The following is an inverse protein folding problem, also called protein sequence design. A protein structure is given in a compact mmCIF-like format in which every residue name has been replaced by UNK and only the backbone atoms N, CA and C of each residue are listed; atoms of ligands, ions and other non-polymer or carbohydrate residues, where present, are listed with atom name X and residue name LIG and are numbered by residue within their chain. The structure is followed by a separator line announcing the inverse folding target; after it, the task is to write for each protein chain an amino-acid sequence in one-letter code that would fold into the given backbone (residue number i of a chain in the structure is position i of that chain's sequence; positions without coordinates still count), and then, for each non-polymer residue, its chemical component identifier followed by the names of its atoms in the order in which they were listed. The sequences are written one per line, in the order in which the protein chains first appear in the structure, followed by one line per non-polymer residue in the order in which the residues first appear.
data_IF_917185499288
#
_entry.id   IF_917185499288
#
_cell.length_a   1.000
_cell.length_b   1.000
_cell.length_c   1.000
_cell.angle_alpha   90.00
_cell.angle_beta   90.00
_cell.angle_gamma   90.00
#
_symmetry.space_group_name_H-M   'P 1'
#
loop_
_entity.id
_entity.type
_entity.pdbx_description
1 polymer ?
#
# COMPACT_ATOMS: atom_id res chain seq x y z
N UNK A 1 38.81 55.50 -15.39
CA UNK A 1 38.06 53.99 -15.53
C UNK A 1 37.16 53.67 -14.50
N UNK A 2 35.66 53.58 -14.77
CA UNK A 2 34.75 53.50 -13.41
C UNK A 2 34.25 52.16 -13.57
N UNK A 3 34.60 51.25 -12.36
CA UNK A 3 34.68 50.05 -12.01
C UNK A 3 32.80 49.99 -11.54
N UNK A 4 32.10 49.43 -12.35
CA UNK A 4 30.84 49.13 -12.49
C UNK A 4 30.72 47.39 -11.71
N UNK A 5 30.34 47.66 -10.12
CA UNK A 5 30.04 46.43 -9.42
C UNK A 5 28.50 46.32 -9.25
N UNK A 6 28.24 44.89 -10.49
CA UNK A 6 27.25 43.89 -10.21
C UNK A 6 26.89 43.33 -9.44
N UNK A 7 26.09 44.11 -8.10
CA UNK A 7 25.37 43.21 -7.18
C UNK A 7 24.55 42.35 -7.84
N UNK A 8 25.11 40.81 -7.82
CA UNK A 8 23.63 40.41 -7.58
C UNK A 8 23.03 39.92 -6.60
N UNK A 9 22.16 40.80 -6.58
CA UNK A 9 21.17 39.87 -5.48
C UNK A 9 20.12 38.62 -5.37
N UNK A 10 21.32 37.67 -5.09
CA UNK A 10 20.29 36.34 -5.26
C UNK A 10 18.79 36.37 -4.12
N UNK A 11 17.96 36.83 -5.04
CA UNK A 11 16.56 36.17 -4.50
C UNK A 11 16.42 34.50 -4.23
N UNK A 12 16.66 34.36 -3.04
CA UNK A 12 16.18 33.04 -2.25
C UNK A 12 14.91 32.95 -2.23
N UNK A 13 14.16 32.95 -3.08
CA UNK A 13 12.64 32.37 -3.03
C UNK A 13 12.46 31.09 -2.26
N UNK A 14 12.16 31.26 -0.79
CA UNK A 14 11.24 30.20 0.11
C UNK A 14 10.11 29.77 -0.08
N UNK A 15 10.25 28.70 -1.06
CA UNK A 15 8.98 27.62 -1.12
C UNK A 15 9.05 27.01 0.03
N UNK A 16 7.61 28.32 1.09
CA UNK A 16 7.21 27.72 1.98
C UNK A 16 6.42 26.62 1.86
N UNK A 17 6.44 25.23 1.40
CA UNK A 17 5.21 23.92 1.80
C UNK A 17 4.77 24.07 2.51
N UNK A 18 3.52 25.23 2.39
CA UNK A 18 2.62 24.59 3.69
C UNK A 18 1.92 23.35 3.46
N UNK A 19 2.10 22.40 4.55
CA UNK A 19 1.60 21.36 4.53
C UNK A 19 0.56 21.06 4.83
N UNK A 20 -1.02 20.91 3.93
CA UNK A 20 -2.27 21.67 3.90
C UNK A 20 -2.49 20.16 4.92
N UNK A 21 -2.83 20.32 6.04
CA UNK A 21 -3.84 19.61 7.22
C UNK A 21 -5.06 18.74 6.75
N UNK A 22 -5.28 18.01 6.85
CA UNK A 22 -6.50 17.43 6.22
C UNK A 22 -7.34 16.69 7.56
N UNK A 23 -8.37 16.48 8.09
CA UNK A 23 -9.44 16.03 9.23
C UNK A 23 -10.01 14.61 8.27
N UNK A 24 -9.31 13.59 8.56
CA UNK A 24 -10.45 12.10 8.49
C UNK A 24 -11.73 12.13 8.64
N UNK A 25 -12.76 12.33 8.20
CA UNK A 25 -14.21 12.30 7.99
C UNK A 25 -14.54 10.72 8.18
N UNK A 26 -14.07 10.11 7.61
CA UNK A 26 -14.38 8.89 7.12
C UNK A 26 -13.30 8.27 6.64
N UNK A 27 -12.99 7.05 6.80
CA UNK A 27 -12.19 5.89 6.36
C UNK A 27 -12.53 4.26 5.60
N UNK A 28 -12.95 4.04 4.76
CA UNK A 28 -13.71 3.11 4.15
C UNK A 28 -12.57 2.02 3.65
N UNK A 29 -12.92 0.62 3.53
CA UNK A 29 -12.21 -0.49 3.26
C UNK A 29 -12.52 -1.39 1.75
N UNK A 30 -12.10 -1.58 0.73
CA UNK A 30 -12.78 -2.51 -0.11
C UNK A 30 -11.67 -3.24 -1.10
N UNK A 31 -12.09 -4.12 -1.16
CA UNK A 31 -11.31 -5.70 -1.90
C UNK A 31 -10.66 -6.40 -0.65
N UNK A 32 -11.04 -6.15 0.51
CA UNK A 32 -10.37 -6.92 1.80
C UNK A 32 -11.99 -8.19 1.34
N UNK A 33 -10.97 -9.58 1.68
CA UNK A 33 -11.70 -11.08 1.26
C UNK A 33 -11.74 -11.82 2.80
N UNK A 34 -10.30 -11.61 3.33
CA UNK A 34 -9.85 -12.24 4.46
C UNK A 34 -9.49 -11.63 5.70
N UNK A 35 -8.90 -10.26 5.14
CA UNK A 35 -8.21 -9.94 6.01
C UNK A 35 -9.81 -8.35 6.25
N UNK A 36 -9.81 -8.28 8.12
CA UNK A 36 -10.94 -7.01 8.27
C UNK A 36 -10.52 -6.38 8.17
N UNK A 37 -11.55 -5.21 8.03
CA UNK A 37 -11.43 -3.92 7.69
C UNK A 37 -10.95 -3.14 8.83
N UNK A 38 -11.11 -3.67 9.86
CA UNK A 38 -10.85 -2.67 11.23
C UNK A 38 -9.10 -3.22 10.77
N UNK A 39 -8.42 -4.13 10.92
CA UNK A 39 -7.30 -4.86 10.94
C UNK A 39 -6.34 -3.55 9.79
N UNK A 40 -6.84 -2.88 8.61
CA UNK A 40 -6.52 -2.82 7.34
C UNK A 40 -6.39 -0.96 8.34
N UNK A 41 -7.62 -0.74 8.40
CA UNK A 41 -7.39 0.86 9.31
C UNK A 41 -6.52 0.64 10.06
N UNK A 42 -6.57 -0.01 10.87
CA UNK A 42 -5.61 0.01 12.27
C UNK A 42 -3.85 -0.17 11.72
N UNK A 43 -3.72 -0.80 11.13
CA UNK A 43 -2.20 -1.13 10.02
C UNK A 43 -1.75 0.05 9.63
N UNK A 44 -2.97 0.55 8.63
CA UNK A 44 -2.43 2.36 7.56
C UNK A 44 -2.13 2.75 8.98
N UNK A 45 -2.83 3.11 9.62
CA UNK A 45 -2.99 4.67 10.84
C UNK A 45 -3.35 5.22 10.43
N UNK A 46 -4.54 5.64 9.70
CA UNK A 46 -5.44 6.48 8.76
C UNK A 46 -6.93 6.09 9.69
N UNK A 47 -7.23 6.61 10.69
CA UNK A 47 -8.62 6.94 11.30
C UNK A 47 -8.94 8.02 11.45
N UNK A 48 -10.10 8.00 11.44
CA UNK A 48 -11.50 9.14 11.67
C UNK A 48 -11.18 9.68 12.88
N UNK A 49 -11.12 11.02 12.35
CA UNK A 49 -10.90 12.07 13.29
C UNK A 49 -9.67 12.58 13.61
N UNK A 50 -8.50 11.71 12.60
CA UNK A 50 -7.09 12.36 12.95
C UNK A 50 -6.91 13.40 12.14
N UNK A 51 -5.72 14.81 12.39
CA UNK A 51 -5.74 15.56 11.86
C UNK A 51 -4.24 14.81 10.71
N UNK A 52 -4.08 14.57 9.39
CA UNK A 52 -2.86 14.19 8.74
C UNK A 52 -2.65 15.07 7.58
N UNK A 53 -1.38 14.86 7.19
CA UNK A 53 -0.73 15.64 5.87
C UNK A 53 -0.98 14.54 4.88
N UNK A 54 -0.73 15.17 4.10
CA UNK A 54 -0.55 14.22 2.43
C UNK A 54 0.96 13.16 2.53
N UNK A 55 1.44 13.84 3.43
CA UNK A 55 2.62 12.48 3.41
C UNK A 55 2.40 11.54 4.29
N UNK A 56 1.14 11.68 4.95
CA UNK A 56 0.85 9.76 5.61
C UNK A 56 0.08 8.98 4.89
N UNK A 57 -0.35 9.40 3.64
CA UNK A 57 -0.98 8.61 2.44
C UNK A 57 0.23 7.91 2.08
N UNK A 58 1.47 7.82 1.72
CA UNK A 58 2.25 6.66 1.17
C UNK A 58 2.87 5.79 2.41
N UNK A 59 2.89 6.74 3.42
CA UNK A 59 3.56 6.04 5.25
C UNK A 59 2.84 4.78 5.41
N UNK A 60 1.13 5.06 5.29
CA UNK A 60 0.17 4.19 4.98
C UNK A 60 -0.30 2.92 4.03
N UNK A 61 0.03 3.26 3.18
CA UNK A 61 0.71 2.25 1.89
C UNK A 61 1.59 1.59 2.33
N UNK A 62 2.63 2.06 2.81
CA UNK A 62 3.51 1.46 3.35
C UNK A 62 3.68 0.47 4.16
N UNK A 63 2.72 1.07 5.09
CA UNK A 63 2.60 0.08 6.28
C UNK A 63 1.54 -1.17 5.85
N UNK A 64 1.05 -0.89 4.74
CA UNK A 64 0.07 -2.07 4.12
C UNK A 64 0.60 -3.28 3.55
N UNK A 65 1.93 -2.70 2.59
CA UNK A 65 2.58 -3.65 1.74
C UNK A 65 3.54 -4.55 2.67
N UNK A 66 4.29 -3.68 4.14
CA UNK A 66 4.81 -4.28 4.93
C UNK A 66 4.37 -5.66 5.70
N UNK A 67 2.90 -6.20 5.55
CA UNK A 67 2.11 -7.32 5.88
C UNK A 67 2.58 -8.65 5.01
N UNK A 68 2.63 -8.30 3.40
CA UNK A 68 2.97 -8.85 2.69
C UNK A 68 1.55 -9.65 2.31
N UNK A 69 0.29 -9.13 2.69
CA UNK A 69 -1.06 -10.22 2.42
C UNK A 69 -1.75 -9.52 0.93
N UNK A 70 -0.70 -8.37 0.74
CA UNK A 70 -2.09 -7.54 -0.49
C UNK A 70 -0.64 -7.68 -1.72
N UNK A 71 -1.33 -7.71 -2.75
CA UNK A 71 -0.44 -7.69 -4.08
C UNK A 71 -1.08 -6.15 -4.93
N UNK A 72 -1.70 -5.24 -4.45
CA UNK A 72 -1.95 -3.70 -4.68
C UNK A 72 -2.48 -3.19 -3.61
N UNK A 73 -2.39 -2.24 -2.73
CA UNK A 73 -2.71 -0.79 -1.75
C UNK A 73 -2.90 0.32 -2.36
N UNK A 74 -4.18 0.77 -2.86
CA UNK A 74 -4.43 2.53 -3.15
C UNK A 74 -4.93 2.94 -2.11
N UNK A 75 -5.25 4.39 -1.95
CA UNK A 75 -5.71 5.20 -1.42
C UNK A 75 -6.58 6.13 -2.28
N UNK A 76 -7.95 6.07 -2.27
CA UNK A 76 -8.86 6.82 -3.29
C UNK A 76 -9.88 7.98 -2.16
N UNK A 77 -9.62 9.21 -3.21
CA UNK A 77 -10.28 9.90 -2.10
C UNK A 77 -11.69 10.39 -2.58
N UNK A 78 -12.60 10.02 -1.63
CA UNK A 78 -14.05 10.18 -1.85
C UNK A 78 -14.71 11.59 -1.81
N UNK A 79 -15.08 12.34 -0.87
CA UNK A 79 -14.60 13.70 -0.68
C UNK A 79 -13.90 14.33 -0.12
N UNK A 80 -14.15 15.95 -0.14
CA UNK A 80 -13.02 16.50 0.08
C UNK A 80 -13.96 18.00 0.65
N UNK A 81 -13.69 18.50 1.80
CA UNK A 81 -14.46 19.99 1.93
C UNK A 81 -14.45 20.30 3.23
N UNK A 82 -13.95 21.44 3.30
CA UNK A 82 -13.57 22.61 4.13
C UNK A 82 -12.05 21.61 5.36
N UNK A 83 -11.58 21.19 4.25
CA UNK A 83 -9.98 20.80 4.84
C UNK A 83 -10.61 19.06 5.92
N UNK A 84 -11.79 18.81 5.37
CA UNK A 84 -12.30 17.40 5.64
C UNK A 84 -11.90 16.17 4.58
N UNK A 85 -11.57 15.09 4.93
CA UNK A 85 -11.57 14.17 3.50
C UNK A 85 -12.52 13.18 3.78
N UNK A 86 -12.96 12.49 3.27
CA UNK A 86 -13.33 10.93 3.38
C UNK A 86 -12.65 10.30 2.13
N UNK A 87 -12.32 9.15 2.27
CA UNK A 87 -10.99 7.94 1.40
C UNK A 87 -11.36 6.37 1.75
N UNK A 88 -11.08 5.88 0.73
CA UNK A 88 -10.97 4.54 0.96
C UNK A 88 -10.13 3.81 0.41
N UNK A 89 -9.66 3.19 1.48
CA UNK A 89 -8.27 1.99 1.33
C UNK A 89 -8.73 1.04 0.56
N UNK A 90 -8.03 0.78 -0.74
CA UNK A 90 -8.71 -0.29 -1.88
C UNK A 90 -7.44 -1.13 -2.00
N UNK A 91 -7.95 -2.40 -1.77
CA UNK A 91 -6.63 -3.46 -1.25
C UNK A 91 -7.14 -4.96 -2.01
N UNK A 92 -5.96 -4.93 -3.02
CA UNK A 92 -6.26 -6.36 -3.44
C UNK A 92 -5.34 -7.85 -2.99
N UNK A 93 -6.07 -8.78 -2.23
CA UNK A 93 -5.13 -9.67 -1.44
C UNK A 93 -4.64 -10.68 -2.03
N UNK A 94 -3.79 -10.93 -1.72
CA UNK A 94 -2.92 -11.90 -2.30
C UNK A 94 -3.45 -13.55 -2.52
N UNK A 95 -3.39 -14.02 -3.32
CA UNK A 95 -4.27 -15.39 -3.74
C UNK A 95 -3.38 -16.65 -2.37
N UNK A 96 -3.36 -17.01 -1.89
CA UNK A 96 -3.37 -18.43 -1.49
C UNK A 96 -3.17 -19.68 -1.61
N UNK A 97 -2.27 -20.63 -1.80
CA UNK A 97 -2.95 -22.46 -2.38
C UNK A 97 -3.44 -22.75 -1.32
N UNK A 98 -4.75 -23.53 -1.35
CA UNK A 98 -5.69 -24.30 -0.56
C UNK A 98 -4.88 -25.87 -0.77
N UNK A 99 -5.00 -26.50 -1.76
CA UNK A 99 -5.16 -27.62 -1.97
C UNK A 99 -4.25 -27.65 -3.20
N UNK A 100 -2.76 -28.45 -3.03
CA UNK A 100 -1.86 -28.94 -4.37
C UNK A 100 -2.81 -30.50 -4.39
N UNK A 101 -2.84 -31.03 -5.52
CA UNK A 101 -3.33 -31.74 -5.93
C UNK A 101 -2.35 -32.95 -7.09
N UNK A 102 -1.90 -33.77 -7.09
CA UNK A 102 -0.67 -34.47 -8.61
C UNK A 102 -1.90 -35.43 -8.88
N UNK A 103 -1.58 -35.41 -10.40
CA UNK A 103 -1.95 -36.44 -10.79
C UNK A 103 -1.72 -36.98 -12.04
N UNK A 104 -1.91 -38.53 -12.26
CA UNK A 104 -0.62 -39.08 -13.20
C UNK A 104 0.63 -39.55 -12.76
N UNK A 105 1.08 -39.33 -11.90
CA UNK A 105 2.11 -39.93 -11.14
C UNK A 105 2.34 -40.92 -10.78
N UNK A 106 2.69 -42.10 -11.77
CA UNK A 106 2.95 -43.30 -11.55
C UNK A 106 4.13 -43.83 -11.38
N UNK A 107 5.15 -42.97 -10.99
CA UNK A 107 6.57 -43.53 -11.01
C UNK A 107 7.19 -42.18 -9.56
N UNK A 108 6.86 -41.47 -9.58
CA UNK A 108 6.67 -40.12 -8.75
C UNK A 108 5.95 -40.00 -7.38
N UNK A 109 6.83 -40.14 -6.27
CA UNK A 109 5.86 -39.80 -4.79
C UNK A 109 5.75 -38.64 -4.75
N UNK A 110 4.08 -38.34 -4.52
CA UNK A 110 3.98 -36.82 -4.31
C UNK A 110 4.77 -36.23 -3.60
N UNK A 111 5.20 -36.14 -2.59
CA UNK A 111 6.58 -35.83 -1.47
C UNK A 111 7.63 -35.05 -2.25
N UNK A 112 8.34 -35.85 -3.84
CA UNK A 112 9.20 -35.10 -4.64
C UNK A 112 8.70 -34.32 -5.48
N UNK A 113 7.77 -33.98 -5.41
CA UNK A 113 6.90 -32.94 -6.01
C UNK A 113 6.93 -31.64 -5.35
N UNK A 114 6.59 -32.13 -4.20
CA UNK A 114 6.13 -30.68 -3.29
C UNK A 114 7.73 -30.31 -2.75
N UNK A 115 8.64 -30.92 -3.08
CA UNK A 115 10.19 -30.62 -2.57
C UNK A 115 10.62 -29.71 -3.93
N UNK A 116 10.17 -30.17 -5.43
CA UNK A 116 11.03 -29.96 -6.07
C UNK A 116 10.28 -28.54 -6.73
N UNK A 117 9.11 -28.43 -6.63
CA UNK A 117 7.85 -27.27 -6.89
C UNK A 117 8.08 -26.40 -5.87
N UNK A 118 8.25 -26.42 -5.10
CA UNK A 118 8.67 -25.11 -3.78
C UNK A 118 6.90 -24.67 -3.26
N UNK A 119 6.10 -25.34 -3.80
CA UNK A 119 3.97 -24.95 -3.90
C UNK A 119 4.12 -26.04 -2.53
N UNK A 120 3.50 -25.43 -1.80
CA UNK A 120 2.51 -25.75 -0.39
C UNK A 120 1.29 -25.32 -0.05
N UNK A 121 0.71 -25.96 0.39
CA UNK A 121 -0.76 -25.26 0.72
C UNK A 121 -0.52 -24.74 1.66
N UNK A 122 -1.25 -23.43 1.71
CA UNK A 122 -0.78 -22.05 2.65
C UNK A 122 0.16 -21.21 2.27
N UNK A 123 0.74 -21.14 0.89
CA UNK A 123 1.51 -20.73 0.67
C UNK A 123 0.98 -19.63 -0.42
N UNK A 124 1.21 -18.15 0.10
CA UNK A 124 1.13 -17.18 -1.00
C UNK A 124 1.44 -17.12 -2.76
N UNK A 125 0.55 -16.95 -3.72
CA UNK A 125 0.99 -17.36 -4.86
C UNK A 125 1.86 -15.54 -5.45
N UNK A 126 2.73 -15.52 -5.36
CA UNK A 126 3.07 -14.12 -6.21
C UNK A 126 2.96 -13.98 -7.85
N UNK A 127 2.66 -13.51 -8.83
CA UNK A 127 2.56 -13.40 -9.84
C UNK A 127 3.54 -14.08 -10.87
N UNK A 128 5.07 -13.69 -9.80
CA UNK A 128 6.26 -14.29 -10.86
C UNK A 128 6.66 -15.89 -10.55
N UNK A 129 5.38 -16.40 -9.65
CA UNK A 129 5.60 -17.85 -9.80
C UNK A 129 4.71 -18.96 -10.56
N UNK A 130 4.44 -18.36 -11.44
CA UNK A 130 3.24 -18.72 -12.11
C UNK A 130 4.02 -18.80 -13.94
N UNK A 131 5.49 -18.76 -13.89
CA UNK A 131 5.93 -18.61 -15.56
C UNK A 131 7.01 -19.62 -15.23
#
# INVERSE_FOLDING_TARGET
MKKIFYSITLISVLFSQSSQNFILKDVKVEGNVVSSANTIIFTSGLRKGLNITAAEFPRAIKRLWQLGLFDDVQIRYDDEKNNEISITIVVTESSVVGEVSYVGNRKIKDSKFVEELEISSGQRIKPNMLH
#
